data_IF_472781379417
#
_entry.id   IF_472781379417
#
_cell.length_a   1.000
_cell.length_b   1.000
_cell.length_c   1.000
_cell.angle_alpha   90.00
_cell.angle_beta   90.00
_cell.angle_gamma   90.00
#
_symmetry.space_group_name_H-M   'P 1'
#
loop_
_entity.id
_entity.type
_entity.pdbx_description
1 polymer ?
#
# COMPACT_ATOMS: atom_id res chain seq x y z
N UNK A 1 4.96 -55.76 17.38
CA UNK A 1 3.87 -55.42 17.38
C UNK A 1 4.16 -53.84 17.26
N UNK A 2 4.84 -53.31 15.76
CA UNK A 2 5.42 -51.89 16.24
C UNK A 2 5.99 -51.65 14.52
N UNK A 3 4.36 -51.30 13.85
CA UNK A 3 3.88 -50.85 12.35
C UNK A 3 3.05 -49.74 12.84
N UNK A 4 3.04 -48.54 13.70
CA UNK A 4 3.05 -47.59 13.36
C UNK A 4 3.60 -45.91 13.70
N UNK A 5 4.78 -46.16 13.00
CA UNK A 5 5.40 -45.21 12.30
C UNK A 5 5.59 -44.81 11.45
N UNK A 6 5.55 -46.11 10.34
CA UNK A 6 5.72 -46.04 9.01
C UNK A 6 4.29 -45.75 7.83
N UNK A 7 4.04 -44.68 7.15
CA UNK A 7 3.08 -44.25 6.08
C UNK A 7 3.03 -45.61 4.85
N UNK A 8 1.97 -45.77 4.78
CA UNK A 8 1.11 -46.93 4.13
C UNK A 8 1.08 -46.53 2.12
N UNK A 9 1.45 -45.10 2.08
CA UNK A 9 1.39 -45.17 0.77
C UNK A 9 2.85 -44.54 0.26
N UNK A 10 3.95 -44.48 1.02
CA UNK A 10 5.33 -44.02 0.99
C UNK A 10 6.35 -45.24 1.30
N UNK A 11 5.76 -45.97 2.39
CA UNK A 11 6.82 -46.98 2.77
C UNK A 11 7.89 -45.76 4.19
N UNK A 12 7.86 -44.65 3.95
CA UNK A 12 8.48 -43.59 5.09
C UNK A 12 8.19 -43.37 6.46
N UNK A 13 9.13 -43.22 7.32
CA UNK A 13 8.44 -42.75 8.63
C UNK A 13 7.57 -41.64 8.31
N UNK A 14 6.69 -41.61 9.25
CA UNK A 14 5.93 -40.41 9.80
C UNK A 14 6.21 -38.76 9.84
N UNK A 15 7.77 -39.18 10.16
CA UNK A 15 8.47 -37.69 10.59
C UNK A 15 9.19 -37.34 9.15
N UNK A 16 9.06 -38.11 8.38
CA UNK A 16 9.46 -37.70 6.80
C UNK A 16 8.81 -37.32 5.86
N UNK A 17 7.58 -38.34 5.87
CA UNK A 17 6.39 -38.53 4.42
C UNK A 17 5.38 -37.02 5.30
N UNK A 18 5.19 -36.22 3.65
CA UNK A 18 4.48 -35.57 3.20
C UNK A 18 2.49 -35.42 3.39
N UNK A 19 2.47 -37.38 3.46
CA UNK A 19 1.17 -38.03 4.15
C UNK A 19 1.00 -37.78 5.85
N UNK A 20 2.14 -37.93 6.12
CA UNK A 20 2.16 -37.87 8.17
C UNK A 20 2.43 -36.70 8.63
N UNK A 21 2.92 -35.80 8.13
CA UNK A 21 3.26 -34.36 8.41
C UNK A 21 2.07 -33.50 9.34
N UNK A 22 1.80 -33.72 10.76
CA UNK A 22 0.59 -33.57 11.51
C UNK A 22 0.76 -31.91 10.97
N UNK A 23 -0.39 -31.26 11.18
CA UNK A 23 -0.53 -29.91 10.69
C UNK A 23 0.22 -28.78 11.91
N UNK A 24 1.00 -28.07 11.37
CA UNK A 24 1.83 -27.19 12.52
C UNK A 24 0.96 -26.32 13.49
N UNK A 25 0.85 -26.93 14.16
CA UNK A 25 0.27 -26.32 15.45
C UNK A 25 0.91 -24.75 15.50
N UNK A 26 -0.63 -24.43 15.00
CA UNK A 26 -0.51 -22.60 15.11
C UNK A 26 0.46 -22.01 15.98
N UNK A 27 1.04 -21.06 16.00
CA UNK A 27 2.08 -20.27 17.29
C UNK A 27 1.25 -19.94 17.81
N UNK A 28 1.02 -19.23 19.05
CA UNK A 28 0.18 -18.64 19.57
C UNK A 28 0.61 -16.97 18.97
N UNK A 29 -0.75 -16.10 18.86
CA UNK A 29 -1.09 -15.19 18.54
C UNK A 29 0.01 -13.93 19.49
N UNK A 30 0.53 -13.32 18.85
CA UNK A 30 1.45 -12.28 19.26
C UNK A 30 0.46 -11.39 20.48
N UNK A 31 0.82 -11.08 21.70
CA UNK A 31 -0.04 -10.56 22.46
C UNK A 31 -0.28 -9.13 22.30
N UNK A 32 -1.64 -9.09 22.59
CA UNK A 32 -2.48 -7.74 22.12
C UNK A 32 -1.65 -6.44 22.58
N UNK A 33 -0.62 -5.88 21.28
CA UNK A 33 -0.72 -4.60 21.71
C UNK A 33 -1.73 -3.77 22.93
N UNK A 34 -1.18 -3.48 23.84
CA UNK A 34 -1.43 -2.38 24.76
C UNK A 34 -1.76 -1.04 24.13
N UNK A 35 -2.67 -1.14 23.50
CA UNK A 35 -2.99 0.66 22.86
C UNK A 35 -3.73 1.13 24.58
N UNK A 36 -2.63 2.12 25.21
CA UNK A 36 -2.52 2.98 26.40
C UNK A 36 -4.08 3.47 25.79
N UNK A 37 -5.26 4.10 26.32
CA UNK A 37 -6.43 4.64 26.03
C UNK A 37 -5.95 6.22 25.91
N UNK A 38 -5.68 6.90 24.47
CA UNK A 38 -6.29 8.47 24.47
C UNK A 38 -6.65 8.90 25.07
N UNK A 39 -6.42 9.96 26.32
CA UNK A 39 -7.60 9.98 27.23
C UNK A 39 -8.34 11.03 25.98
N UNK A 40 -9.85 10.79 26.33
CA UNK A 40 -10.53 11.77 25.15
C UNK A 40 -11.14 12.73 26.39
N UNK A 41 -10.80 13.79 26.24
CA UNK A 41 -10.91 14.92 26.49
C UNK A 41 -12.36 15.58 25.98
N UNK A 42 -12.88 15.47 26.75
CA UNK A 42 -14.60 15.79 26.27
C UNK A 42 -14.44 17.43 25.93
N UNK A 43 -14.39 17.12 24.07
CA UNK A 43 -14.09 18.68 23.30
C UNK A 43 -15.35 19.61 23.62
N UNK A 44 -14.94 20.64 24.50
CA UNK A 44 -16.14 21.63 25.00
C UNK A 44 -16.39 22.11 23.22
N UNK A 45 -17.95 21.97 22.83
CA UNK A 45 -18.30 23.05 21.82
C UNK A 45 -17.97 24.57 21.89
N UNK A 46 -17.40 24.92 20.80
CA UNK A 46 -17.05 26.50 20.60
C UNK A 46 -15.38 27.01 20.50
N UNK A 47 -14.28 25.57 20.50
CA UNK A 47 -13.14 26.18 20.06
C UNK A 47 -13.12 26.11 18.18
N UNK A 48 -13.06 27.82 17.91
CA UNK A 48 -12.51 28.25 16.94
C UNK A 48 -11.27 27.04 15.78
N UNK A 49 -11.95 26.77 14.96
CA UNK A 49 -10.88 25.90 14.44
C UNK A 49 -9.52 26.56 14.00
N UNK A 50 -8.32 26.16 14.69
CA UNK A 50 -6.71 26.44 15.12
C UNK A 50 -6.63 25.61 13.73
N UNK A 51 -5.45 26.78 13.22
CA UNK A 51 -5.07 25.96 11.59
C UNK A 51 -4.18 24.76 11.90
N UNK A 52 -4.02 23.62 10.96
CA UNK A 52 -3.20 22.46 11.24
C UNK A 52 -2.18 22.84 11.38
N UNK A 53 -1.49 22.64 12.17
CA UNK A 53 0.16 22.56 12.57
C UNK A 53 0.26 21.59 11.04
N UNK A 54 1.46 22.22 10.14
CA UNK A 54 2.20 21.23 9.14
C UNK A 54 3.49 20.94 9.96
N UNK A 55 3.30 19.83 10.27
CA UNK A 55 4.39 19.00 10.65
C UNK A 55 5.14 18.46 8.93
N UNK A 56 6.77 18.71 9.18
CA UNK A 56 7.57 18.49 7.75
C UNK A 56 7.42 16.69 8.15
N UNK A 57 6.58 16.35 6.99
CA UNK A 57 6.46 15.06 6.29
C UNK A 57 7.97 14.46 5.66
N UNK A 58 8.32 13.46 5.88
CA UNK A 58 9.36 12.37 5.37
C UNK A 58 9.43 12.57 3.72
N UNK A 59 8.05 12.29 3.03
CA UNK A 59 7.43 11.66 2.25
C UNK A 59 6.47 12.68 1.29
N UNK A 60 6.09 12.54 0.39
CA UNK A 60 4.88 13.20 -0.50
C UNK A 60 3.71 12.79 0.00
N UNK A 61 2.75 13.28 -0.18
CA UNK A 61 1.56 12.62 0.09
C UNK A 61 0.52 12.41 -0.99
N UNK A 62 -0.20 11.15 -0.84
CA UNK A 62 -0.63 11.09 -2.30
C UNK A 62 -1.93 12.13 -3.08
N UNK A 63 -2.29 13.07 -2.06
CA UNK A 63 -3.39 14.01 -2.52
C UNK A 63 -2.18 14.95 -3.36
N UNK A 64 -0.98 15.56 -2.76
CA UNK A 64 0.03 15.71 -3.52
C UNK A 64 0.03 15.84 -4.89
N UNK A 65 -0.15 14.95 -5.55
CA UNK A 65 0.36 13.70 -6.60
C UNK A 65 -1.06 13.70 -7.64
N UNK A 66 -2.32 14.48 -7.07
CA UNK A 66 -3.00 14.21 -7.84
C UNK A 66 -3.13 15.34 -8.80
N UNK A 67 -2.35 17.00 -8.52
CA UNK A 67 -2.56 17.94 -9.45
C UNK A 67 -1.32 17.45 -10.70
N UNK A 68 -0.22 16.73 -10.17
CA UNK A 68 0.71 16.43 -11.04
C UNK A 68 -0.07 15.01 -11.91
N UNK A 69 -0.73 14.10 -11.51
CA UNK A 69 -1.04 12.97 -11.90
C UNK A 69 -2.21 13.70 -13.21
N UNK A 70 -3.14 14.61 -13.03
CA UNK A 70 -3.73 15.38 -14.27
C UNK A 70 -2.80 15.94 -15.40
N UNK A 71 -2.26 16.43 -14.66
CA UNK A 71 -0.99 17.61 -15.26
C UNK A 71 -0.79 16.10 -16.78
N UNK A 72 -0.33 15.22 -16.21
CA UNK A 72 0.37 14.27 -16.98
C UNK A 72 -0.51 13.88 -18.22
N UNK A 73 -1.16 13.29 -17.73
CA UNK A 73 -2.66 13.00 -18.57
C UNK A 73 -3.20 13.82 -19.48
N UNK A 74 -3.33 14.93 -19.31
CA UNK A 74 -4.15 16.41 -20.20
C UNK A 74 -2.71 16.59 -21.24
N UNK A 75 -1.72 16.06 -21.19
CA UNK A 75 -0.66 16.54 -21.53
C UNK A 75 -0.23 15.36 -22.51
N UNK A 76 -0.80 13.83 -22.32
CA UNK A 76 -0.76 13.17 -23.28
C UNK A 76 -1.87 12.42 -23.78
N UNK A 77 -3.21 13.57 -24.09
CA UNK A 77 -3.97 13.33 -24.46
C UNK A 77 -5.50 12.58 -23.96
N UNK A 78 -5.48 12.78 -22.77
CA UNK A 78 -6.13 11.80 -21.62
C UNK A 78 -6.29 10.56 -21.53
N UNK A 79 -5.06 9.77 -21.63
CA UNK A 79 -5.00 8.36 -21.08
C UNK A 79 -3.23 8.05 -21.81
N UNK A 80 -3.19 7.13 -20.60
CA UNK A 80 -1.44 6.78 -20.91
C UNK A 80 -1.43 5.17 -20.11
N UNK A 81 -0.46 4.34 -20.38
CA UNK A 81 -0.47 3.00 -19.84
C UNK A 81 0.18 3.29 -18.14
N UNK A 82 0.43 2.07 -17.72
CA UNK A 82 1.06 2.91 -15.97
C UNK A 82 2.66 2.95 -16.27
N UNK A 83 2.96 2.04 -16.73
CA UNK A 83 4.86 2.19 -16.82
C UNK A 83 5.22 3.58 -17.03
N UNK A 84 4.77 3.64 -18.51
CA UNK A 84 5.05 5.67 -18.94
C UNK A 84 4.35 6.24 -18.34
N UNK A 85 3.27 5.95 -17.87
CA UNK A 85 2.40 7.66 -16.23
C UNK A 85 3.91 7.09 -15.58
N UNK A 86 4.07 6.13 -14.92
CA UNK A 86 5.22 6.62 -13.59
C UNK A 86 6.29 7.31 -14.30
N UNK A 87 6.71 7.01 -15.55
CA UNK A 87 7.75 7.14 -16.15
C UNK A 87 7.96 8.90 -16.13
N UNK A 88 6.42 9.25 -16.62
CA UNK A 88 6.23 10.67 -17.18
C UNK A 88 6.44 11.29 -15.74
N UNK A 89 5.34 10.68 -14.73
CA UNK A 89 5.06 11.37 -13.47
C UNK A 89 6.59 11.67 -12.88
N UNK A 90 7.67 10.70 -12.92
CA UNK A 90 8.58 10.66 -12.41
C UNK A 90 9.68 12.14 -13.07
N UNK A 91 9.73 12.12 -13.80
CA UNK A 91 10.25 13.50 -14.60
C UNK A 91 9.70 14.57 -14.24
N UNK A 92 8.46 14.84 -14.28
CA UNK A 92 7.87 15.92 -13.72
C UNK A 92 8.01 16.18 -12.02
N UNK A 93 7.91 15.05 -11.33
CA UNK A 93 8.51 15.27 -10.04
C UNK A 93 9.97 15.44 -9.59
N UNK A 94 10.93 15.25 -10.60
CA UNK A 94 12.03 15.27 -10.36
C UNK A 94 12.33 15.87 -8.85
N UNK A 95 12.33 17.49 -9.22
CA UNK A 95 12.56 18.32 -8.34
C UNK A 95 11.47 18.44 -7.16
N UNK A 96 10.33 17.83 -6.99
CA UNK A 96 9.46 18.10 -5.90
C UNK A 96 9.58 16.47 -5.02
N UNK A 97 10.34 15.35 -5.09
CA UNK A 97 10.04 14.56 -4.33
C UNK A 97 11.02 14.59 -3.49
N UNK A 98 11.00 14.28 -2.44
CA UNK A 98 11.56 14.54 -1.49
C UNK A 98 12.84 13.15 -1.04
N UNK A 99 13.69 13.17 -0.44
CA UNK A 99 14.75 12.09 -0.28
C UNK A 99 14.01 10.40 0.19
N UNK A 100 12.94 10.89 0.80
CA UNK A 100 12.17 9.10 1.46
C UNK A 100 10.96 9.06 0.36
N UNK A 101 10.96 9.88 -0.56
CA UNK A 101 10.06 8.92 -1.53
C UNK A 101 10.76 8.16 -2.54
N UNK A 102 11.74 8.17 -2.81
CA UNK A 102 13.08 7.57 -3.41
C UNK A 102 13.04 5.98 -2.61
N UNK A 103 12.78 6.02 -1.20
CA UNK A 103 13.29 4.68 -0.69
C UNK A 103 11.79 3.50 -0.77
N UNK A 104 12.28 2.41 -0.83
CA UNK A 104 11.34 1.14 -1.16
C UNK A 104 10.68 1.08 0.51
N UNK A 105 9.16 0.83 0.15
CA UNK A 105 8.70 0.62 0.92
C UNK A 105 8.62 -0.69 1.42
N UNK A 106 8.46 -1.03 2.81
CA UNK A 106 8.76 -2.69 3.16
C UNK A 106 8.12 -3.80 2.33
N UNK A 107 7.46 -3.59 1.00
CA UNK A 107 7.06 -4.31 0.07
C UNK A 107 7.80 -4.59 -1.15
N UNK A 108 8.86 -3.45 -0.85
CA UNK A 108 9.98 -3.56 -1.93
C UNK A 108 9.62 -2.61 -3.15
N UNK A 109 9.15 -1.57 -2.56
CA UNK A 109 8.08 -0.75 -4.16
C UNK A 109 8.84 0.72 -3.74
N UNK A 110 8.85 1.22 -4.47
CA UNK A 110 9.34 3.13 -4.29
C UNK A 110 8.14 3.82 -3.45
N UNK A 111 8.31 4.74 -2.76
CA UNK A 111 7.11 5.06 -1.43
C UNK A 111 6.03 5.99 -2.49
N UNK A 112 6.77 6.65 -3.71
CA UNK A 112 6.59 7.58 -4.73
C UNK A 112 5.29 7.14 -5.23
N UNK A 113 5.86 5.84 -5.67
CA UNK A 113 5.13 5.09 -6.79
C UNK A 113 4.05 4.34 -6.01
N UNK A 114 4.02 4.40 -4.84
CA UNK A 114 2.84 3.58 -4.07
C UNK A 114 1.67 4.47 -3.60
N UNK A 115 2.20 6.40 -3.44
CA UNK A 115 1.37 7.22 -3.35
C UNK A 115 0.66 7.31 -4.43
N UNK A 116 1.39 7.24 -5.73
CA UNK A 116 1.40 7.77 -7.14
C UNK A 116 0.00 6.57 -7.37
N UNK A 117 -0.26 6.00 -6.79
CA UNK A 117 -1.35 4.71 -6.69
C UNK A 117 -2.22 5.20 -6.01
N UNK A 118 -2.09 5.47 -4.91
CA UNK A 118 -3.17 5.80 -4.23
C UNK A 118 -4.46 7.24 -4.34
N UNK A 119 -3.14 7.83 -5.23
CA UNK A 119 -4.06 9.11 -5.59
C UNK A 119 -4.94 8.75 -7.13
N UNK A 120 -4.02 7.57 -8.26
CA UNK A 120 -5.22 7.45 -8.72
C UNK A 120 -6.80 6.82 -8.36
N UNK A 121 -6.39 6.10 -7.26
CA UNK A 121 -7.54 5.28 -6.46
C UNK A 121 -8.54 6.66 -6.00
N UNK A 122 -8.10 7.46 -5.07
CA UNK A 122 -8.37 8.85 -5.02
C UNK A 122 -9.30 9.36 -6.48
N UNK A 123 -8.39 9.75 -7.39
CA UNK A 123 -9.23 10.29 -8.85
C UNK A 123 -9.91 9.35 -9.58
N UNK A 124 -10.10 8.27 -9.46
CA UNK A 124 -11.38 7.23 -9.73
C UNK A 124 -12.60 7.37 -9.12
N UNK A 125 -11.90 7.64 -6.98
CA UNK A 125 -13.35 7.50 -6.32
C UNK A 125 -13.95 8.78 -6.55
N UNK A 126 -13.44 10.19 -7.11
CA UNK A 126 -14.09 11.45 -7.14
C UNK A 126 -14.53 11.47 -8.79
N UNK A 127 -13.87 10.78 -9.67
CA UNK A 127 -14.71 10.45 -11.17
C UNK A 127 -13.84 11.39 -12.01
N UNK A 128 -12.98 11.79 -11.72
CA UNK A 128 -11.95 12.60 -12.53
C UNK A 128 -11.26 11.35 -13.73
N UNK A 129 -10.75 10.25 -12.79
CA UNK A 129 -10.60 9.48 -14.01
C UNK A 129 -11.44 8.06 -13.91
N UNK A 130 -11.12 7.55 -15.29
CA UNK A 130 -12.08 6.19 -15.39
C UNK A 130 -11.86 4.70 -14.76
N UNK A 131 -12.31 3.83 -14.55
CA UNK A 131 -11.43 2.80 -14.51
C UNK A 131 -11.62 1.88 -15.73
N UNK A 132 -10.36 2.43 -16.71
CA UNK A 132 -10.44 1.80 -18.30
C UNK A 132 -9.30 0.51 -18.36
N UNK A 133 -9.24 -0.10 -16.86
CA UNK A 133 -8.62 -1.45 -16.68
C UNK A 133 -6.94 -1.16 -15.80
N UNK A 134 -6.60 -2.68 -15.77
CA UNK A 134 -5.10 -3.02 -15.08
C UNK A 134 -4.23 -2.32 -16.11
N UNK A 135 -3.59 -1.14 -15.30
CA UNK A 135 -2.43 -0.74 -16.02
C UNK A 135 -2.70 0.64 -16.49
N UNK A 136 -3.96 0.90 -17.54
CA UNK A 136 -4.71 2.26 -17.73
C UNK A 136 -4.54 3.23 -16.94
N UNK A 137 -4.53 4.81 -17.51
CA UNK A 137 -4.36 5.65 -16.69
C UNK A 137 -5.72 6.44 -17.50
N UNK A 138 -6.86 6.97 -17.21
CA UNK A 138 -7.52 7.75 -18.31
C UNK A 138 -8.40 8.59 -17.61
N UNK A 139 -8.29 9.90 -17.95
CA UNK A 139 -9.57 11.23 -17.64
C UNK A 139 -10.73 10.72 -18.23
N UNK A 140 -11.86 11.35 -17.38
CA UNK A 140 -13.37 10.91 -17.57
C UNK A 140 -13.75 11.82 -18.43
#
# INVERSE_FOLDING_TARGET
MADADYCDLCDLPFSTCVHGMPKPVPLPDPPPKVSTPRVRTTRVPGTREAPPRVVPRKWTQPHELVPHVIAVLDEAGGELDGEDMFEALEKQLADVLKPGDREKNPQGELRWRAAARKARKELIDTGVLVAAGPGVWKLA
#
